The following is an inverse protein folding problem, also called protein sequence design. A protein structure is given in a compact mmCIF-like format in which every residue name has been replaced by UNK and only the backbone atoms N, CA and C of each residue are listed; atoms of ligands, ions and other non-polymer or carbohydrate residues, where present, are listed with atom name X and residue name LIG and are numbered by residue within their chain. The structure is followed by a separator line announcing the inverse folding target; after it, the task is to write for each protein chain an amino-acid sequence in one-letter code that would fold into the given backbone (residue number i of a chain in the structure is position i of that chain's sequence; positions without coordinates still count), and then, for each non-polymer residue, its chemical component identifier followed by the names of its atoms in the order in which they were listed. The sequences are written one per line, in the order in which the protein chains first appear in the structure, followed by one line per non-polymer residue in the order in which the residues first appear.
data_IF_215567565979
#
_entry.id   IF_215567565979
#
_cell.length_a   1.000
_cell.length_b   1.000
_cell.length_c   1.000
_cell.angle_alpha   90.00
_cell.angle_beta   90.00
_cell.angle_gamma   90.00
#
_symmetry.space_group_name_H-M   'P 1'
#
loop_
_entity.id
_entity.type
_entity.pdbx_description
1 polymer ?
#
# COMPACT_ATOMS: atom_id res chain seq x y z
N UNK A 1 -57.37 10.40 9.85
CA UNK A 1 -56.54 9.82 8.93
C UNK A 1 -55.08 10.60 8.51
N UNK A 2 -55.08 11.71 8.59
CA UNK A 2 -53.89 12.15 8.34
C UNK A 2 -52.45 12.00 8.77
N UNK A 3 -52.88 11.77 10.70
CA UNK A 3 -51.89 11.26 11.42
C UNK A 3 -50.93 10.09 11.04
N UNK A 4 -51.89 9.48 10.32
CA UNK A 4 -51.40 7.77 10.30
C UNK A 4 -50.26 8.10 9.21
N UNK A 5 -50.75 8.50 8.21
CA UNK A 5 -49.42 8.97 6.89
C UNK A 5 -48.56 9.69 6.92
N UNK A 6 -48.48 10.55 8.08
CA UNK A 6 -47.51 11.52 8.48
C UNK A 6 -46.13 10.27 9.48
N UNK A 7 -46.83 9.28 10.79
CA UNK A 7 -46.35 8.42 10.88
C UNK A 7 -45.52 7.54 10.06
N UNK A 8 -46.18 6.97 9.38
CA UNK A 8 -45.81 5.82 7.57
C UNK A 8 -44.49 6.31 7.02
N UNK A 9 -44.61 7.73 6.90
CA UNK A 9 -43.62 8.32 6.30
C UNK A 9 -42.22 8.86 7.15
N UNK A 10 -42.27 9.19 8.36
CA UNK A 10 -41.27 9.13 9.01
C UNK A 10 -40.42 7.38 9.26
N UNK A 11 -41.20 6.30 9.73
CA UNK A 11 -40.72 4.69 10.00
C UNK A 11 -39.75 4.95 8.53
N UNK A 12 -40.43 4.95 7.54
CA UNK A 12 -39.89 4.67 5.92
C UNK A 12 -38.38 5.59 5.93
N UNK A 13 -38.22 6.84 6.26
CA UNK A 13 -37.27 7.47 6.29
C UNK A 13 -36.38 7.16 7.22
N UNK A 14 -36.40 6.39 8.24
CA UNK A 14 -35.51 5.60 9.70
C UNK A 14 -35.25 4.51 8.87
N UNK A 15 -35.40 3.55 8.14
CA UNK A 15 -35.48 2.16 7.77
C UNK A 15 -34.41 2.48 7.07
N UNK A 16 -34.52 3.46 5.97
CA UNK A 16 -33.50 3.82 5.07
C UNK A 16 -32.11 4.41 5.78
N UNK A 17 -32.09 5.15 6.59
CA UNK A 17 -30.92 5.73 6.98
C UNK A 17 -30.52 4.29 8.19
N UNK A 18 -30.77 3.21 8.03
CA UNK A 18 -30.30 1.93 8.61
C UNK A 18 -29.76 1.15 7.92
N UNK A 19 -29.25 1.11 6.46
CA UNK A 19 -28.64 0.61 5.65
C UNK A 19 -26.95 1.17 5.83
N UNK A 20 -26.40 0.33 6.99
CA UNK A 20 -25.41 0.69 7.19
C UNK A 20 -24.52 -0.36 5.47
N UNK A 21 -23.74 0.68 5.26
CA UNK A 21 -23.28 0.20 3.93
C UNK A 21 -21.84 -0.80 4.60
N UNK A 22 -21.99 -2.30 4.56
CA UNK A 22 -21.10 -3.31 4.54
C UNK A 22 -19.47 -2.03 3.90
N UNK A 23 -18.79 -1.73 5.41
CA UNK A 23 -17.43 -1.12 5.22
C UNK A 23 -16.56 -1.99 3.69
N UNK A 24 -16.70 -0.85 3.05
CA UNK A 24 -15.82 -0.88 1.79
C UNK A 24 -14.54 -1.46 2.04
N UNK A 25 -14.24 -2.81 1.80
CA UNK A 25 -12.86 -3.12 1.80
C UNK A 25 -12.16 -2.85 0.57
N UNK A 26 -11.25 -2.39 0.88
CA UNK A 26 -10.13 -1.56 -0.15
C UNK A 26 -9.02 -0.47 0.38
N UNK A 27 -8.70 -0.63 -0.88
CA UNK A 27 -7.13 0.44 -0.77
C UNK A 27 -7.76 1.63 -0.86
N UNK A 28 -7.46 3.05 0.06
CA UNK A 28 -8.38 4.13 0.15
C UNK A 28 -6.89 4.68 0.11
N UNK A 29 -6.71 5.76 -1.76
CA UNK A 29 -5.19 6.37 -1.32
C UNK A 29 -5.70 8.64 -2.05
N UNK A 30 -5.34 9.08 -1.42
CA UNK A 30 -5.38 10.42 -1.97
C UNK A 30 -5.08 10.03 -3.41
N UNK A 31 -5.85 11.63 -4.24
CA UNK A 31 -5.89 12.17 -5.32
C UNK A 31 -4.62 12.10 -5.79
N UNK A 32 -3.45 12.61 -5.25
CA UNK A 32 -2.36 12.38 -5.54
C UNK A 32 -1.87 12.33 -4.57
N UNK A 33 -0.24 11.82 -4.23
CA UNK A 33 1.02 11.45 -3.06
C UNK A 33 2.36 12.13 -3.33
N UNK A 34 2.85 12.98 -2.61
CA UNK A 34 4.05 13.69 -2.95
C UNK A 34 5.22 12.81 -3.05
N UNK A 35 5.84 12.66 -3.31
CA UNK A 35 7.42 11.54 -3.26
C UNK A 35 8.14 12.57 -1.60
N UNK A 36 8.45 11.44 -1.53
CA UNK A 36 9.45 11.64 -0.54
C UNK A 36 8.77 11.98 1.46
N UNK A 37 7.48 11.87 0.62
CA UNK A 37 6.56 12.56 2.05
C UNK A 37 5.88 11.62 2.49
N UNK A 38 5.47 11.38 3.85
CA UNK A 38 5.29 10.51 4.77
C UNK A 38 3.47 10.51 4.98
N UNK A 39 3.06 9.73 3.92
CA UNK A 39 1.25 9.49 4.03
C UNK A 39 0.83 8.43 4.54
N UNK A 40 -0.41 8.52 5.65
CA UNK A 40 -1.29 7.78 5.69
C UNK A 40 -2.34 6.96 4.82
N UNK A 41 -2.49 5.73 4.82
CA UNK A 41 -2.88 5.00 4.18
C UNK A 41 -4.29 4.53 4.96
N UNK A 42 -5.51 4.07 4.75
CA UNK A 42 -6.27 3.03 5.51
C UNK A 42 -6.13 1.96 3.63
N UNK A 43 -6.05 0.77 4.49
CA UNK A 43 -5.79 -0.23 4.08
C UNK A 43 -6.85 -1.67 4.52
N UNK A 44 -7.53 -1.56 3.84
CA UNK A 44 -8.85 -3.15 4.83
C UNK A 44 -8.95 -4.03 3.77
N UNK A 45 -8.21 -5.33 4.32
CA UNK A 45 -8.41 -6.40 3.82
C UNK A 45 -9.61 -7.10 4.02
N UNK A 46 -10.09 -8.20 2.89
CA UNK A 46 -11.05 -8.70 2.73
C UNK A 46 -11.59 -9.67 3.91
N UNK A 47 -10.48 -9.68 5.14
CA UNK A 47 -10.71 -11.14 5.60
C UNK A 47 -11.42 -10.60 7.07
N UNK A 48 -12.84 -11.36 6.89
CA UNK A 48 -13.47 -11.03 8.19
C UNK A 48 -12.55 -11.14 9.57
N UNK A 49 -12.88 -10.76 10.81
CA UNK A 49 -12.48 -11.16 12.06
C UNK A 49 -12.93 -12.46 12.53
N UNK A 50 -13.81 -13.26 11.64
CA UNK A 50 -14.33 -14.17 12.22
C UNK A 50 -13.71 -15.62 11.21
N UNK A 51 -13.61 -15.06 10.10
CA UNK A 51 -13.12 -15.68 9.29
C UNK A 51 -11.43 -16.60 9.97
N UNK A 52 -11.79 -17.53 10.06
CA UNK A 52 -10.83 -18.13 10.88
C UNK A 52 -10.18 -19.31 9.94
N UNK A 53 -10.78 -19.76 9.01
CA UNK A 53 -10.15 -20.41 7.84
C UNK A 53 -9.25 -19.86 7.00
N UNK A 54 -9.92 -18.07 6.65
CA UNK A 54 -8.52 -17.41 6.02
C UNK A 54 -7.53 -16.85 6.85
N UNK A 55 -7.65 -16.95 7.94
CA UNK A 55 -6.88 -16.39 8.85
C UNK A 55 -5.68 -17.47 9.68
N UNK A 56 -6.19 -18.44 9.83
CA UNK A 56 -5.01 -19.48 9.26
C UNK A 56 -4.54 -19.61 8.45
N UNK A 57 -4.06 -19.07 7.16
CA UNK A 57 -3.74 -18.81 5.90
C UNK A 57 -2.72 -17.48 5.70
N UNK A 58 -3.62 -17.23 6.32
CA UNK A 58 -3.26 -14.88 6.11
C UNK A 58 -3.12 -14.63 7.74
N UNK A 59 -2.04 -14.29 8.25
CA UNK A 59 -2.09 -13.38 9.34
C UNK A 59 -1.16 -11.88 9.20
N UNK A 60 -0.70 -11.68 7.87
CA UNK A 60 -0.31 -10.67 7.38
C UNK A 60 -0.65 -9.87 6.09
N UNK A 61 -0.10 -8.72 5.64
CA UNK A 61 -0.32 -8.54 4.30
C UNK A 61 1.25 -7.43 4.30
N UNK A 62 1.90 -7.48 2.77
CA UNK A 62 2.80 -6.81 2.55
C UNK A 62 2.10 -5.63 1.38
N UNK A 63 2.52 -4.26 1.87
CA UNK A 63 2.35 -3.14 0.81
C UNK A 63 3.43 -2.99 0.04
N UNK A 64 2.96 -2.39 -1.33
CA UNK A 64 3.67 -2.45 -2.63
C UNK A 64 3.59 -1.36 -3.03
N UNK A 65 4.30 -0.45 -3.90
CA UNK A 65 3.87 0.35 -5.04
C UNK A 65 4.13 -0.18 -6.51
N UNK A 66 2.84 -0.38 -7.10
CA UNK A 66 2.57 -0.56 -8.39
C UNK A 66 2.46 0.17 -9.51
N UNK A 67 3.45 0.32 -10.49
CA UNK A 67 3.56 1.19 -11.53
C UNK A 67 2.95 0.36 -12.74
N UNK A 68 2.47 1.21 -13.99
CA UNK A 68 2.15 1.13 -15.36
C UNK A 68 2.98 1.94 -16.15
N UNK A 69 4.28 1.61 -16.41
CA UNK A 69 5.16 2.02 -17.12
C UNK A 69 4.30 1.71 -18.64
N UNK A 70 5.22 2.30 -19.64
CA UNK A 70 4.61 2.72 -21.13
C UNK A 70 4.17 1.40 -21.86
N UNK A 71 3.61 0.82 -22.12
CA UNK A 71 3.69 -0.02 -22.39
C UNK A 71 3.13 -1.64 -22.21
N UNK A 72 2.74 -1.58 -21.02
CA UNK A 72 2.55 -2.90 -20.33
C UNK A 72 1.09 -2.30 -19.19
N UNK A 73 0.39 -3.73 -18.51
CA UNK A 73 0.12 -2.91 -17.25
C UNK A 73 0.35 -2.68 -15.94
N UNK A 74 -0.62 -2.37 -15.27
CA UNK A 74 -0.18 -2.04 -13.76
C UNK A 74 0.32 -3.09 -12.89
N UNK A 75 1.69 -3.11 -12.58
CA UNK A 75 2.03 -4.18 -11.65
C UNK A 75 2.80 -3.74 -10.47
N UNK A 76 2.84 -4.83 -9.10
CA UNK A 76 3.75 -4.37 -8.31
C UNK A 76 5.10 -4.34 -8.34
N UNK A 77 5.64 -3.74 -8.33
CA UNK A 77 6.97 -2.86 -8.80
C UNK A 77 8.27 -3.30 -7.26
N UNK A 78 7.65 -2.58 -5.76
CA UNK A 78 8.53 -2.74 -4.86
C UNK A 78 7.52 -2.74 -3.96
N UNK A 79 8.28 -3.21 -2.36
CA UNK A 79 7.86 -3.06 -1.35
C UNK A 79 7.95 -1.56 -0.91
N UNK A 80 6.85 -1.14 -0.30
CA UNK A 80 6.76 0.09 0.39
C UNK A 80 6.77 -0.06 1.79
N UNK A 81 5.90 -1.23 2.59
CA UNK A 81 6.06 -1.97 3.88
C UNK A 81 6.02 -3.31 3.76
N UNK A 82 6.93 -3.76 4.07
CA UNK A 82 7.37 -5.40 4.28
C UNK A 82 6.23 -6.51 4.79
N UNK A 83 5.89 -5.77 6.15
CA UNK A 83 5.17 -6.71 7.23
C UNK A 83 3.57 -5.87 7.57
N UNK A 84 2.74 -5.92 7.49
CA UNK A 84 1.40 -5.39 8.16
C UNK A 84 0.59 -6.55 8.74
N UNK A 85 0.15 -6.28 10.22
CA UNK A 85 -0.74 -7.09 10.86
C UNK A 85 -1.99 -7.04 10.41
N UNK A 86 -2.49 -8.58 10.46
CA UNK A 86 -4.13 -8.53 9.00
C UNK A 86 -5.08 -7.49 9.88
N UNK A 87 -5.12 -7.01 11.19
CA UNK A 87 -6.19 -6.39 11.79
C UNK A 87 -5.60 -4.82 11.96
N UNK A 88 -4.57 -4.42 10.97
CA UNK A 88 -3.94 -2.93 11.41
C UNK A 88 -4.49 -2.40 9.76
N UNK A 89 -5.05 -1.45 10.02
CA UNK A 89 -6.17 -0.77 8.89
C UNK A 89 -5.30 0.68 8.42
N UNK A 90 -4.23 1.04 9.50
CA UNK A 90 -3.67 2.38 8.66
C UNK A 90 -2.20 2.08 8.80
N UNK A 91 -1.56 2.61 7.70
CA UNK A 91 -0.24 2.28 7.01
C UNK A 91 0.59 3.69 7.01
N UNK A 92 1.81 4.29 7.37
CA UNK A 92 2.60 4.48 6.82
C UNK A 92 2.96 4.17 5.63
N UNK A 93 3.08 5.05 4.99
CA UNK A 93 3.84 4.95 3.37
C UNK A 93 5.04 6.06 3.04
N UNK A 94 6.04 5.99 2.61
CA UNK A 94 7.02 6.93 1.74
C UNK A 94 7.19 6.46 0.65
N UNK A 95 6.61 7.15 -0.36
CA UNK A 95 7.57 7.08 -1.76
C UNK A 95 8.52 7.55 -2.26
N UNK A 96 10.28 6.80 -2.31
CA UNK A 96 11.16 7.36 -2.69
C UNK A 96 11.17 8.40 -3.98
N UNK A 97 11.65 9.27 -4.33
CA UNK A 97 11.10 10.72 -5.25
C UNK A 97 11.85 9.72 -6.85
N UNK A 98 12.77 8.55 -6.59
CA UNK A 98 13.73 8.33 -7.74
C UNK A 98 12.98 6.93 -8.73
N UNK A 99 11.79 6.25 -7.50
CA UNK A 99 10.59 5.11 -8.18
C UNK A 99 10.21 5.47 -9.58
N UNK A 100 10.07 6.84 -9.97
CA UNK A 100 9.60 6.64 -11.45
C UNK A 100 9.18 8.47 -11.78
N UNK A 101 9.24 8.47 -12.84
CA UNK A 101 8.81 10.01 -13.48
C UNK A 101 8.30 11.19 -12.86
N UNK A 102 7.79 12.10 -12.45
CA UNK A 102 6.98 13.11 -12.26
C UNK A 102 5.70 13.12 -12.63
N UNK A 103 4.65 12.79 -12.38
CA UNK A 103 3.26 12.73 -12.82
C UNK A 103 3.10 11.44 -13.08
N UNK A 104 4.09 10.31 -12.86
CA UNK A 104 3.37 8.98 -13.01
C UNK A 104 2.06 8.79 -12.51
N UNK A 105 1.31 7.76 -13.02
CA UNK A 105 0.31 7.28 -12.60
C UNK A 105 0.46 5.86 -12.28
N UNK A 106 0.17 5.77 -10.55
CA UNK A 106 0.55 4.85 -9.90
C UNK A 106 -0.31 4.18 -9.03
N UNK A 107 -0.34 3.03 -8.14
CA UNK A 107 -1.19 2.23 -7.54
C UNK A 107 -0.40 1.74 -6.40
N UNK A 108 -1.22 2.07 -5.19
CA UNK A 108 -0.77 0.80 -4.03
C UNK A 108 -1.28 0.00 -4.67
N UNK A 109 -1.02 -1.62 -4.05
CA UNK A 109 -0.94 -2.55 -4.20
C UNK A 109 -0.47 -3.53 -2.64
N UNK A 110 -2.01 -4.54 -2.41
CA UNK A 110 -1.54 -5.28 -1.20
C UNK A 110 -1.44 -6.35 -1.53
N UNK A 111 -0.68 -7.61 -0.77
CA UNK A 111 -0.72 -9.06 -0.79
C UNK A 111 -0.99 -9.52 0.31
N UNK A 112 -1.61 -10.32 0.19
CA UNK A 112 -1.90 -11.15 1.61
C UNK A 112 -0.86 -12.13 1.69
N UNK A 113 0.16 -12.66 2.94
CA UNK A 113 0.58 -13.37 3.41
C UNK A 113 0.60 -14.26 4.74
N UNK A 114 1.09 -15.20 4.42
CA UNK A 114 1.41 -15.85 6.18
C UNK A 114 3.06 -15.52 6.86
N UNK A 115 3.59 -14.69 7.45
CA UNK A 115 4.20 -14.72 8.31
C UNK A 115 5.24 -15.77 8.71
N UNK A 116 6.33 -15.98 7.79
CA UNK A 116 7.08 -16.62 7.92
C UNK A 116 7.32 -17.42 6.39
N UNK A 117 6.24 -17.22 5.69
CA UNK A 117 6.19 -17.88 4.59
C UNK A 117 6.34 -16.69 3.59
N UNK A 118 7.51 -16.91 2.15
CA UNK A 118 8.07 -15.78 1.67
C UNK A 118 7.10 -15.74 0.03
N UNK A 119 6.26 -16.49 0.17
CA UNK A 119 5.29 -15.94 -1.45
C UNK A 119 4.17 -15.24 -0.52
N UNK A 120 3.36 -14.56 -1.57
CA UNK A 120 2.35 -13.76 -0.83
C UNK A 120 1.40 -14.19 -2.14
N UNK A 121 0.06 -13.87 -1.55
CA UNK A 121 -1.39 -14.05 -2.39
C UNK A 121 -1.60 -13.15 -3.11
N UNK A 122 -1.99 -13.42 -4.99
CA UNK A 122 -2.24 -12.04 -5.30
C UNK A 122 -2.14 -11.17 -5.04
N UNK A 123 -2.72 -9.88 -5.54
CA UNK A 123 -2.66 -8.28 -5.85
C UNK A 123 -4.18 -7.94 -5.45
N UNK A 124 -3.87 -7.06 -4.71
CA UNK A 124 -5.34 -5.75 -4.58
C UNK A 124 -4.92 -4.81 -4.75
N UNK A 125 -5.87 -3.91 -5.49
CA UNK A 125 -4.72 -2.80 -6.03
C UNK A 125 -6.00 -1.80 -5.42
N UNK A 126 -5.21 -0.10 -4.96
CA UNK A 126 -5.99 0.87 -5.01
C UNK A 126 -7.07 1.49 -6.35
N UNK A 127 -7.31 2.63 -6.42
CA UNK A 127 -7.29 3.16 -7.27
C UNK A 127 -6.31 3.66 -8.40
N UNK A 128 -6.67 4.36 -9.31
CA UNK A 128 -4.78 5.54 -9.67
C UNK A 128 -5.22 6.69 -8.91
N UNK A 129 -3.80 7.23 -8.45
CA UNK A 129 -3.61 7.97 -8.12
C UNK A 129 -2.41 8.60 -8.62
N UNK A 130 -2.05 9.87 -8.58
CA UNK A 130 -0.52 10.44 -9.39
C UNK A 130 0.49 10.92 -8.26
N UNK A 131 1.68 10.17 -8.31
CA UNK A 131 2.98 10.73 -7.92
C UNK A 131 3.71 12.44 -8.35
N UNK A 132 3.50 13.01 -7.41
CA UNK A 132 4.35 14.23 -7.67
C UNK A 132 5.56 14.79 -6.95
N UNK A 133 6.19 15.04 -7.60
CA UNK A 133 7.54 15.43 -7.22
C UNK A 133 8.77 14.62 -6.80
N UNK A 134 8.50 13.52 -7.83
CA UNK A 134 9.47 12.21 -8.38
C UNK A 134 10.56 12.53 -9.64
N UNK A 135 11.40 12.49 -9.42
CA UNK A 135 12.91 12.29 -10.53
C UNK A 135 13.15 11.49 -10.45
N UNK A 136 12.78 10.09 -10.60
CA UNK A 136 13.36 8.78 -11.57
C UNK A 136 12.80 9.05 -13.23
N UNK A 137 13.58 8.19 -13.83
CA UNK A 137 13.34 8.43 -15.26
C UNK A 137 12.90 6.69 -15.78
N UNK A 138 12.12 6.20 -16.73
CA UNK A 138 11.83 4.95 -17.54
C UNK A 138 13.08 4.54 -17.84
N UNK A 139 13.78 3.01 -17.52
CA UNK A 139 14.98 2.15 -18.38
C UNK A 139 14.64 1.79 -19.02
N UNK A 140 15.28 1.78 -20.38
CA UNK A 140 14.91 1.40 -21.70
C UNK A 140 14.51 0.01 -22.02
N UNK A 141 15.00 -1.29 -20.52
CA UNK A 141 14.59 -2.04 -20.15
C UNK A 141 12.64 -1.90 -19.88
N UNK A 142 12.17 -1.51 -18.87
CA UNK A 142 10.90 -1.28 -18.68
C UNK A 142 10.11 -0.83 -20.16
N UNK A 143 11.06 -0.08 -20.88
CA UNK A 143 9.93 0.36 -21.88
C UNK A 143 9.94 -0.51 -23.33
N UNK A 144 10.45 -1.49 -22.87
CA UNK A 144 10.56 -2.82 -23.46
C UNK A 144 9.88 -3.78 -23.09
N UNK A 145 8.86 -3.72 -22.57
CA UNK A 145 8.32 -3.85 -21.55
C UNK A 145 8.90 -5.89 -20.63
N UNK A 146 9.88 -5.14 -20.23
CA UNK A 146 10.58 -6.16 -19.60
C UNK A 146 10.23 -5.60 -17.72
N UNK A 147 9.48 -6.60 -17.16
CA UNK A 147 9.82 -6.35 -15.79
C UNK A 147 11.48 -6.24 -15.40
N UNK A 148 11.81 -5.01 -14.09
CA UNK A 148 13.20 -4.60 -14.16
C UNK A 148 12.31 -4.91 -12.35
N UNK A 149 11.50 -6.06 -12.18
CA UNK A 149 11.66 -5.89 -10.23
C UNK A 149 11.38 -7.37 -10.01
N UNK A 150 12.13 -7.21 -8.87
CA UNK A 150 11.60 -8.57 -7.69
C UNK A 150 11.17 -7.92 -6.96
N UNK A 151 9.57 -7.77 -6.96
CA UNK A 151 8.87 -6.65 -5.71
C UNK A 151 8.87 -7.42 -4.82
N UNK A 152 8.96 -8.64 -4.02
CA UNK A 152 9.14 -9.37 -3.19
C UNK A 152 10.41 -9.41 -2.38
N UNK A 153 11.55 -8.66 -3.51
CA UNK A 153 13.16 -8.97 -2.92
C UNK A 153 13.58 -7.02 -2.78
N UNK A 154 12.84 -6.21 -3.47
CA UNK A 154 13.19 -4.64 -3.70
C UNK A 154 12.80 -4.15 -2.81
N UNK A 155 13.18 -3.07 -1.71
CA UNK A 155 12.38 -1.98 -1.49
C UNK A 155 12.42 -1.10 -1.95
N UNK A 156 10.98 -0.48 -1.87
CA UNK A 156 11.30 1.00 -3.08
C UNK A 156 12.21 2.13 -2.74
N UNK A 157 13.24 2.09 -1.30
CA UNK A 157 14.30 2.94 -1.62
C UNK A 157 15.50 2.21 -2.05
N UNK A 158 15.28 0.84 -2.11
CA UNK A 158 16.63 0.52 -3.48
C UNK A 158 16.47 0.57 -4.82
N UNK A 159 14.82 0.75 -5.36
CA UNK A 159 14.21 0.22 -6.48
C UNK A 159 14.74 1.45 -7.55
N UNK A 160 15.25 2.71 -7.36
CA UNK A 160 16.13 3.53 -8.27
C UNK A 160 17.31 3.05 -8.62
N UNK A 161 18.13 2.89 -7.81
CA UNK A 161 19.36 1.98 -7.37
C UNK A 161 19.55 0.80 -8.59
N UNK A 162 18.46 0.03 -8.32
CA UNK A 162 18.50 -1.25 -9.01
C UNK A 162 18.03 -0.58 -10.60
N UNK A 163 16.64 0.19 -11.02
CA UNK A 163 17.11 0.43 -12.13
C UNK A 163 17.89 0.95 -12.47
N UNK A 164 19.18 1.59 -12.26
CA UNK A 164 20.31 2.26 -12.62
C UNK A 164 21.28 0.98 -13.37
N UNK A 165 21.47 0.10 -12.43
CA UNK A 165 21.90 -1.53 -12.84
C UNK A 165 21.40 -2.02 -13.85
N UNK A 166 19.59 -1.95 -13.98
CA UNK A 166 19.38 -2.29 -15.59
C UNK A 166 19.35 -1.26 -16.25
N UNK A 167 19.91 0.12 -16.74
CA UNK A 167 20.40 1.31 -16.93
C UNK A 167 21.63 0.55 -17.94
N UNK A 168 22.16 0.31 -16.88
CA UNK A 168 24.17 -0.29 -17.17
C UNK A 168 24.32 -1.41 -17.44
N UNK A 169 23.41 -2.05 -17.72
CA UNK A 169 23.25 -3.59 -17.60
C UNK A 169 22.62 -4.01 -19.02
N UNK A 170 21.40 -3.64 -19.37
CA UNK A 170 20.92 -4.19 -20.08
C UNK A 170 21.01 -3.76 -21.52
N UNK A 171 21.31 -4.50 -22.72
CA UNK A 171 21.71 -4.66 -24.13
C UNK A 171 20.85 -4.30 -25.01
N UNK A 172 19.39 -4.10 -24.67
CA UNK A 172 17.95 -4.35 -25.83
C UNK A 172 18.33 -5.77 -26.26
N UNK A 173 18.91 -6.42 -26.37
CA UNK A 173 18.54 -7.78 -27.16
C UNK A 173 18.01 -8.44 -26.05
N UNK A 174 16.67 -8.99 -26.29
CA UNK A 174 16.03 -10.11 -25.99
C UNK A 174 15.99 -11.47 -25.26
N UNK A 175 17.45 -11.82 -26.48
CA UNK A 175 18.18 -13.16 -26.38
C UNK A 175 19.53 -13.45 -25.90
N UNK A 176 19.84 -11.91 -25.09
CA UNK A 176 21.03 -12.09 -24.57
C UNK A 176 21.17 -12.08 -23.37
N UNK A 177 20.17 -12.71 -22.45
CA UNK A 177 20.61 -13.46 -21.19
C UNK A 177 20.98 -15.32 -21.24
N UNK A 178 21.52 -15.19 -22.44
CA UNK A 178 22.09 -16.60 -22.55
C UNK A 178 23.56 -16.86 -22.57
N UNK A 179 24.16 -15.73 -22.15
CA UNK A 179 25.95 -15.88 -21.94
C UNK A 179 26.39 -15.70 -20.66
N UNK A 180 25.50 -15.38 -19.64
CA UNK A 180 25.36 -15.40 -17.77
C UNK A 180 26.39 -14.86 -17.58
N UNK A 181 27.20 -14.04 -18.47
CA UNK A 181 28.49 -12.93 -17.79
C UNK A 181 27.48 -10.97 -17.74
N UNK A 182 26.54 -10.77 -18.13
CA UNK A 182 25.98 -9.70 -18.23
C UNK A 182 25.05 -9.78 -17.23
N UNK A 183 24.33 -10.97 -16.87
CA UNK A 183 23.38 -11.03 -15.72
C UNK A 183 24.11 -11.44 -14.24
N UNK A 184 25.06 -11.97 -14.38
CA UNK A 184 26.18 -11.74 -13.02
C UNK A 184 26.05 -10.28 -12.57
N UNK A 185 26.56 -9.29 -13.42
CA UNK A 185 27.43 -8.15 -12.68
C UNK A 185 25.70 -7.42 -12.29
N UNK A 186 25.31 -7.50 -13.40
CA UNK A 186 24.00 -7.05 -13.03
C UNK A 186 23.10 -7.56 -11.84
N UNK A 187 23.00 -8.74 -11.60
CA UNK A 187 22.65 -9.14 -10.38
C UNK A 187 23.74 -8.67 -9.21
N UNK A 188 24.56 -8.66 -9.10
CA UNK A 188 25.78 -8.27 -7.82
C UNK A 188 25.65 -6.79 -7.54
N UNK A 189 25.19 -5.49 -8.50
CA UNK A 189 24.79 -4.50 -9.15
C UNK A 189 23.50 -4.17 -8.13
N UNK A 190 22.49 -5.18 -7.87
CA UNK A 190 21.09 -5.25 -7.56
C UNK A 190 21.62 -5.49 -5.84
N UNK A 191 22.10 -6.49 -5.76
CA UNK A 191 21.80 -6.69 -4.29
C UNK A 191 23.11 -6.28 -3.79
N UNK A 192 23.59 -5.57 -4.25
CA UNK A 192 24.43 -4.13 -3.42
C UNK A 192 23.40 -3.02 -3.07
N UNK A 193 22.42 -1.99 -4.26
CA UNK A 193 21.53 -1.53 -3.78
C UNK A 193 20.24 -1.97 -2.71
N UNK A 194 20.39 -3.35 -3.30
CA UNK A 194 19.54 -4.39 -1.62
C UNK A 194 20.21 -4.06 -0.43
N UNK A 195 21.58 -4.78 -0.27
CA UNK A 195 22.36 -3.79 0.88
C UNK A 195 22.08 -2.64 1.36
N UNK A 196 22.66 -1.96 0.12
CA UNK A 196 22.53 -0.15 0.94
C UNK A 196 21.28 0.31 1.39
N UNK A 197 20.34 0.21 0.73
CA UNK A 197 18.95 0.56 0.89
C UNK A 197 17.82 -0.45 1.61
N UNK A 198 17.90 -1.96 1.91
CA UNK A 198 16.90 -2.70 2.35
C UNK A 198 17.13 -2.33 3.95
N UNK A 199 15.95 -1.56 5.12
CA UNK A 199 15.95 -1.98 5.95
C UNK A 199 15.32 -3.23 6.83
N UNK A 200 15.53 -3.87 5.78
CA UNK A 200 15.19 -5.72 6.41
C UNK A 200 16.08 -5.73 7.65
N UNK A 201 17.50 -5.55 8.00
CA UNK A 201 18.61 -5.26 9.09
C UNK A 201 18.24 -4.19 10.40
N UNK A 202 17.45 -2.85 9.32
CA UNK A 202 17.56 -1.90 10.61
C UNK A 202 16.49 -1.47 11.40
N UNK A 203 16.45 -3.07 12.18
CA UNK A 203 15.27 -3.21 13.64
C UNK A 203 13.90 -2.87 13.22
N UNK A 204 13.28 -3.66 12.73
CA UNK A 204 11.68 -3.53 12.14
C UNK A 204 11.22 -2.45 13.03
N UNK A 205 11.01 -0.73 12.46
CA UNK A 205 10.13 -0.36 12.67
C UNK A 205 8.46 -0.42 12.98
N UNK A 206 8.30 -1.55 13.12
CA UNK A 206 6.61 -1.80 13.52
C UNK A 206 5.89 -0.49 13.00
N UNK A 207 5.08 -0.23 11.95
CA UNK A 207 4.10 0.77 11.92
C UNK A 207 4.04 1.19 13.41
N UNK A 208 3.90 2.71 14.01
CA UNK A 208 3.72 3.32 15.05
C UNK A 208 2.38 3.33 15.32
N UNK A 209 1.90 1.84 15.56
CA UNK A 209 -0.21 1.80 15.93
C UNK A 209 -0.03 3.26 16.90
N UNK A 210 -0.74 4.36 16.24
CA UNK A 210 -1.29 5.24 17.01
C UNK A 210 -2.69 4.12 17.21
N UNK A 211 -2.70 3.45 18.62
CA UNK A 211 -4.48 3.22 18.98
C UNK A 211 -4.68 4.64 19.67
N UNK A 212 -5.70 5.12 18.98
CA UNK A 212 -6.38 5.99 19.00
C UNK A 212 -7.43 5.73 20.49
N UNK A 213 -6.95 5.33 21.90
CA UNK A 213 -7.81 4.88 22.84
C UNK A 213 -8.67 5.85 23.25
N UNK A 214 -9.91 5.67 22.53
CA UNK A 214 -11.06 7.04 23.31
C UNK A 214 -11.04 7.09 24.33
N UNK A 215 -10.28 8.38 24.77
CA UNK A 215 -11.13 8.85 25.76
C UNK A 215 -12.50 8.87 26.12
N UNK A 216 -12.68 8.24 26.96
CA UNK A 216 -14.40 8.37 27.77
C UNK A 216 -13.50 8.42 29.48
N UNK A 217 -13.56 9.60 29.72
CA UNK A 217 -13.84 9.75 31.08
C UNK A 217 -13.74 11.70 30.98
N UNK A 218 -14.75 11.86 31.77
CA UNK A 218 -15.27 13.32 32.41
C UNK A 218 -15.87 14.41 31.34
N UNK A 219 -17.01 14.40 31.10
CA UNK A 219 -18.39 14.85 31.25
C UNK A 219 -19.46 14.50 32.12
N UNK A 220 -19.14 14.07 33.08
CA UNK A 220 -20.35 13.78 34.25
C UNK A 220 -20.04 14.85 35.39
N UNK A 221 -21.22 15.98 36.03
CA UNK A 221 -21.81 16.75 36.66
C UNK A 221 -20.78 18.11 37.10
N UNK A 222 -20.15 19.02 36.35
CA UNK A 222 -20.31 20.20 37.31
C UNK A 222 -21.89 20.86 36.96
N UNK A 223 -22.24 20.50 37.49
CA UNK A 223 -24.23 21.06 37.34
C UNK A 223 -25.15 20.99 38.39
N UNK A 224 -24.89 20.83 39.49
CA UNK A 224 -25.67 21.63 40.47
C UNK A 224 -24.70 22.58 41.88
N UNK A 225 -25.20 23.88 41.18
CA UNK A 225 -25.23 25.10 41.71
C UNK A 225 -25.46 26.15 41.09
N UNK A 226 -27.04 26.29 40.77
CA UNK A 226 -27.93 27.54 41.12
C UNK A 226 -29.61 27.30 40.89
N UNK A 227 -30.08 26.36 41.74
CA UNK A 227 -31.63 27.44 41.68
C UNK A 227 -31.61 27.10 43.03
N UNK A 228 -31.19 28.29 43.55
CA UNK A 228 -32.24 28.69 45.20
C UNK A 228 -32.41 29.91 45.14
N UNK A 229 -33.33 30.25 44.19
CA UNK A 229 -34.18 31.74 44.74
C UNK A 229 -35.72 31.28 43.88
#
# INVERSE_FOLDING_TARGET
MVLIQFFLRVVALILLAATSTKAATGIVVPWNITAGQTEELTIKTRIAEDDHEARKRFNAYRVYLALEPPGWGAGPVCWLVWSVPLDTDRVNITIPADVAPDKTRIRISASLYKTGKSTVNGYSYSSRTTLLGANGTWSQRELDGWDSSAENEISCYAFGCTRQCHIKYYTGDKTRYSDGSSEKDLNACIDQCIEDFEPRGAGSGSATVTTATWMLAAVLAAGIVNLAI
#
